data_IF_085043275386
#
_entry.id   IF_085043275386
#
_cell.length_a   1.000
_cell.length_b   1.000
_cell.length_c   1.000
_cell.angle_alpha   90.00
_cell.angle_beta   90.00
_cell.angle_gamma   90.00
#
_symmetry.space_group_name_H-M   'P 1'
#
loop_
_entity.id
_entity.type
_entity.pdbx_description
1 polymer ?
#
# COMPACT_ATOMS: atom_id res chain seq x y z
N UNK A 1 -13.88 2.86 5.98
CA UNK A 1 -14.56 2.55 4.70
C UNK A 1 -13.96 3.45 3.80
N UNK A 2 -14.12 2.71 1.87
CA UNK A 2 -13.77 3.89 1.18
C UNK A 2 -14.23 2.87 -0.25
N UNK A 3 -14.86 3.95 -0.79
CA UNK A 3 -15.60 3.30 -2.41
C UNK A 3 -16.22 2.25 -2.25
N UNK A 4 -16.69 1.11 -1.33
CA UNK A 4 -17.69 0.12 -0.91
C UNK A 4 -16.46 -0.80 -0.66
N UNK A 5 -15.50 -0.86 -0.39
CA UNK A 5 -14.30 -1.40 0.16
C UNK A 5 -13.84 -1.22 1.43
N UNK A 6 -13.42 -2.33 2.05
CA UNK A 6 -13.16 -2.19 3.80
C UNK A 6 -11.52 -2.54 3.36
N UNK A 7 -10.51 -1.64 4.06
CA UNK A 7 -9.35 -1.44 4.00
C UNK A 7 -8.91 -2.28 5.19
N UNK A 8 -8.17 -3.08 5.42
CA UNK A 8 -7.44 -3.71 6.60
C UNK A 8 -5.93 -3.38 6.86
N UNK A 9 -4.92 -2.75 7.32
CA UNK A 9 -3.32 -2.58 8.00
C UNK A 9 -3.57 -3.54 8.78
N UNK A 10 -2.49 -4.15 8.81
CA UNK A 10 -1.64 -5.02 9.97
C UNK A 10 -0.45 -4.95 9.82
N UNK A 11 0.29 -5.35 11.01
CA UNK A 11 1.92 -5.48 11.21
C UNK A 11 2.21 -5.81 9.58
N UNK A 12 2.59 -6.52 8.77
CA UNK A 12 2.97 -5.90 7.03
C UNK A 12 2.51 -5.80 6.24
N UNK A 13 0.80 -5.95 5.90
CA UNK A 13 0.25 -6.39 5.02
C UNK A 13 -1.09 -4.90 5.49
N UNK A 14 -1.21 -4.73 4.07
CA UNK A 14 -2.26 -4.11 3.59
C UNK A 14 -3.30 -5.17 3.29
N UNK A 15 -4.75 -5.48 3.53
CA UNK A 15 -5.72 -6.33 3.08
C UNK A 15 -6.81 -5.60 2.51
N UNK A 16 -7.34 -5.60 1.59
CA UNK A 16 -8.28 -4.68 0.83
C UNK A 16 -9.86 -6.20 0.70
N UNK A 17 -10.41 -5.95 1.47
CA UNK A 17 -12.13 -6.56 1.17
C UNK A 17 -12.70 -5.64 0.55
N UNK A 18 -14.22 -6.68 0.24
CA UNK A 18 -15.19 -6.21 -0.58
C UNK A 18 -16.05 -5.48 0.79
N UNK A 19 -16.43 -4.49 0.41
CA UNK A 19 -17.75 -4.35 1.49
C UNK A 19 -19.18 -5.18 1.45
N UNK A 20 -19.71 -5.95 1.90
CA UNK A 20 -20.68 -6.86 1.95
C UNK A 20 -21.16 -8.03 3.18
N UNK A 21 -21.70 -8.83 3.58
CA UNK A 21 -22.31 -9.78 3.93
C UNK A 21 -21.05 -10.78 4.32
N UNK A 22 -20.32 -11.44 2.96
CA UNK A 22 -19.23 -11.85 2.90
C UNK A 22 -17.94 -11.20 2.68
N UNK A 23 -16.92 -11.91 3.22
CA UNK A 23 -15.92 -11.58 3.82
C UNK A 23 -14.89 -12.04 2.96
N UNK A 24 -15.09 -11.12 1.29
CA UNK A 24 -14.29 -11.03 0.09
C UNK A 24 -13.03 -10.53 0.38
N UNK A 25 -11.84 -11.40 0.05
CA UNK A 25 -10.68 -10.80 0.26
C UNK A 25 -10.45 -10.40 -1.47
N UNK A 26 -10.24 -9.03 -1.77
CA UNK A 26 -10.18 -8.72 -3.19
C UNK A 26 -8.52 -8.45 -3.58
N UNK A 27 -7.61 -8.33 -2.28
CA UNK A 27 -6.20 -8.36 -2.41
C UNK A 27 -5.34 -8.32 -0.90
N UNK A 28 -4.47 -8.44 -1.19
CA UNK A 28 -3.56 -8.33 -0.28
C UNK A 28 -2.28 -7.74 -0.58
N UNK A 29 -1.10 -7.07 0.08
CA UNK A 29 -0.42 -5.75 -0.58
C UNK A 29 0.87 -6.24 0.94
N UNK A 30 1.92 -6.83 0.50
CA UNK A 30 3.13 -6.72 1.93
C UNK A 30 3.53 -5.74 1.59
N UNK A 31 3.94 -4.74 2.69
CA UNK A 31 4.03 -3.30 2.99
C UNK A 31 5.26 -3.47 3.57
N UNK A 32 6.00 -4.77 4.19
CA UNK A 32 7.25 -4.68 4.43
C UNK A 32 7.70 -4.11 5.87
N UNK A 33 6.83 -3.07 6.46
CA UNK A 33 6.66 -2.23 8.19
C UNK A 33 5.54 -2.15 8.42
N UNK A 34 5.62 -2.20 9.89
CA UNK A 34 4.31 -1.91 10.77
C UNK A 34 3.45 -0.52 9.69
N UNK A 35 2.58 -1.05 9.29
CA UNK A 35 1.47 0.09 9.09
C UNK A 35 0.02 0.21 10.20
N UNK A 36 0.06 0.96 10.97
CA UNK A 36 -0.58 1.77 11.72
C UNK A 36 -1.16 2.88 11.58
N UNK A 37 -1.79 3.12 10.52
CA UNK A 37 -2.23 4.35 9.98
C UNK A 37 -3.74 4.18 9.37
N UNK A 38 -4.51 4.91 9.63
CA UNK A 38 -5.51 5.03 9.00
C UNK A 38 -5.77 5.22 6.90
N UNK A 39 -5.77 4.43 6.47
CA UNK A 39 -5.73 4.44 4.70
C UNK A 39 -6.24 5.60 4.69
N UNK A 40 -6.16 6.14 3.23
CA UNK A 40 -6.80 7.72 2.93
C UNK A 40 -7.14 7.06 1.04
N UNK A 41 -8.30 6.90 0.99
CA UNK A 41 -8.95 6.89 -0.21
C UNK A 41 -9.30 7.87 -1.18
N UNK A 42 -8.25 8.28 -2.07
CA UNK A 42 -8.19 9.38 -2.86
C UNK A 42 -8.06 9.10 -4.46
N UNK A 43 -9.15 9.63 -5.18
CA UNK A 43 -9.34 9.48 -7.10
C UNK A 43 -8.99 8.24 -7.38
N UNK A 44 -9.00 7.05 -6.59
CA UNK A 44 -9.13 6.29 -6.47
C UNK A 44 -7.74 5.21 -6.18
N UNK A 45 -6.62 6.05 -5.86
CA UNK A 45 -5.52 5.88 -5.49
C UNK A 45 -5.75 5.65 -3.74
N UNK A 46 -5.12 4.42 -3.42
CA UNK A 46 -5.27 4.38 -1.48
C UNK A 46 -4.11 4.74 -1.25
N UNK A 47 -3.72 6.06 -0.56
CA UNK A 47 -2.56 6.06 -0.18
C UNK A 47 -2.16 5.37 1.92
N UNK A 48 -1.24 4.99 1.58
CA UNK A 48 -1.47 4.22 3.75
C UNK A 48 0.48 4.47 3.68
N UNK A 49 0.42 5.18 5.28
CA UNK A 49 1.74 5.25 5.77
C UNK A 49 1.83 4.41 6.39
N UNK A 50 3.39 3.70 6.55
CA UNK A 50 3.87 3.05 7.12
C UNK A 50 4.66 3.54 8.00
N UNK A 51 5.67 2.69 9.27
CA UNK A 51 6.42 3.21 10.18
C UNK A 51 7.69 3.92 9.15
N UNK A 52 8.20 3.64 7.91
CA UNK A 52 9.59 4.28 6.89
C UNK A 52 8.69 4.33 5.93
N UNK A 53 8.09 3.92 5.64
CA UNK A 53 7.67 4.62 3.83
C UNK A 53 5.90 4.89 4.02
N UNK A 54 5.80 5.83 2.54
CA UNK A 54 4.45 6.10 2.31
C UNK A 54 4.21 5.06 0.79
N UNK A 55 3.15 4.78 0.89
CA UNK A 55 2.73 4.02 -0.45
C UNK A 55 1.44 4.34 -0.62
N UNK A 56 1.56 3.95 -2.05
CA UNK A 56 0.34 4.62 -3.56
C UNK A 56 -0.20 2.89 -3.86
N UNK A 57 -1.23 2.73 -3.29
CA UNK A 57 -1.91 1.41 -4.12
C UNK A 57 -2.92 1.84 -4.65
N UNK A 58 -2.63 1.32 -5.97
CA UNK A 58 -3.75 1.24 -7.23
C UNK A 58 -3.93 0.29 -8.03
N UNK A 59 -5.41 0.02 -8.21
CA UNK A 59 -5.67 -1.30 -8.57
C UNK A 59 -4.62 -1.25 -10.42
N UNK A 60 -4.16 -2.38 -10.54
CA UNK A 60 -3.02 -2.42 -11.84
C UNK A 60 -1.93 -1.59 -11.86
N UNK A 61 -1.55 -0.96 -10.44
CA UNK A 61 -0.44 -0.58 -10.49
C UNK A 61 1.05 -1.43 -10.55
N UNK A 62 1.62 -1.26 -11.27
CA UNK A 62 3.26 -2.46 -11.20
C UNK A 62 3.70 -1.86 -10.01
N UNK A 63 4.35 -1.99 -9.04
CA UNK A 63 5.16 -1.98 -7.99
C UNK A 63 6.41 -1.47 -8.45
N UNK A 64 6.70 0.31 -8.85
CA UNK A 64 7.79 0.68 -9.03
C UNK A 64 8.91 -0.34 -8.01
N UNK A 65 9.95 -0.96 -9.17
CA UNK A 65 11.47 -1.54 -8.85
C UNK A 65 11.93 -0.14 -8.67
N UNK A 66 12.26 0.31 -7.05
CA UNK A 66 13.07 1.20 -7.11
C UNK A 66 14.56 0.46 -7.55
N UNK A 67 14.71 0.82 -8.95
CA UNK A 67 15.83 0.87 -9.26
C UNK A 67 17.06 2.10 -8.66
N UNK A 68 16.91 1.30 -7.16
CA UNK A 68 18.45 2.40 -6.92
C UNK A 68 19.36 2.37 -7.96
N UNK A 69 19.45 3.78 -8.31
CA UNK A 69 20.74 4.00 -8.64
C UNK A 69 22.07 4.23 -8.01
N UNK A 70 22.54 3.43 -7.54
CA UNK A 70 23.75 3.38 -6.97
C UNK A 70 24.49 4.48 -7.62
N UNK A 71 24.15 5.81 -7.40
CA UNK A 71 25.10 7.02 -7.49
C UNK A 71 26.66 5.91 -6.98
N UNK A 72 27.53 5.70 -7.90
CA UNK A 72 28.93 5.27 -7.94
C UNK A 72 29.27 7.03 -6.94
N UNK A 73 30.52 7.39 -5.97
CA UNK A 73 30.76 8.43 -5.77
C UNK A 73 32.30 8.28 -6.75
N UNK A 74 32.31 8.59 -7.47
CA UNK A 74 33.88 9.11 -8.04
C UNK A 74 34.19 10.47 -8.08
N UNK A 75 34.73 10.99 -7.22
CA UNK A 75 35.49 12.59 -7.43
C UNK A 75 37.10 12.22 -6.97
N UNK A 76 37.62 12.82 -8.15
CA UNK A 76 39.01 12.85 -8.87
C UNK A 76 40.04 11.88 -8.20
#
# INVERSE_FOLDING_TARGET
>A
MADGKVYVCTKSKLITFAAGEERKVLSEVLLGSSAYSTPVATNGTLVVCSQSYIWAVQKGARPAVATAAIGTPASK
#
